data_IF_094573336738
#
_entry.id   IF_094573336738
#
_cell.length_a   1.000
_cell.length_b   1.000
_cell.length_c   1.000
_cell.angle_alpha   90.00
_cell.angle_beta   90.00
_cell.angle_gamma   90.00
#
_symmetry.space_group_name_H-M   'P 1'
#
loop_
_entity.id
_entity.type
_entity.pdbx_description
1 polymer ?
#
# COMPACT_ATOMS: atom_id res chain seq x y z
N UNK A 1 6.19 23.54 28.33
CA UNK A 1 5.16 23.07 27.19
C UNK A 1 6.21 23.32 25.90
N UNK A 2 6.59 22.44 24.81
CA UNK A 2 7.50 22.58 24.06
C UNK A 2 6.24 23.14 23.02
N UNK A 3 6.71 24.26 22.45
CA UNK A 3 6.58 25.28 21.18
C UNK A 3 6.62 23.88 20.00
N UNK A 4 5.38 23.37 20.23
CA UNK A 4 4.83 22.41 18.90
C UNK A 4 4.33 23.73 17.82
N UNK A 5 4.79 23.59 16.64
CA UNK A 5 4.13 24.30 15.87
C UNK A 5 2.97 23.66 14.90
N UNK A 6 1.56 23.94 14.96
CA UNK A 6 0.79 22.42 14.33
C UNK A 6 1.30 23.02 12.24
N UNK A 7 1.28 21.79 12.08
CA UNK A 7 1.58 21.07 10.97
C UNK A 7 3.11 21.55 10.58
N UNK A 8 4.30 21.35 11.51
CA UNK A 8 5.82 21.60 11.70
C UNK A 8 6.04 20.30 11.83
N UNK A 9 5.24 19.29 11.62
CA UNK A 9 5.66 17.84 12.26
C UNK A 9 6.66 17.30 11.17
N UNK A 10 7.73 16.51 11.35
CA UNK A 10 8.56 15.53 10.41
C UNK A 10 7.84 14.76 10.45
N UNK A 11 7.06 14.13 8.75
CA UNK A 11 6.19 13.16 8.65
C UNK A 11 6.54 12.46 7.68
N UNK A 12 8.22 12.07 7.44
CA UNK A 12 8.56 11.07 6.82
C UNK A 12 8.66 9.49 6.94
N UNK A 13 8.10 9.24 8.18
CA UNK A 13 8.08 7.84 8.55
C UNK A 13 6.39 7.39 7.65
N UNK A 14 5.67 8.63 7.70
CA UNK A 14 3.97 8.51 7.31
C UNK A 14 4.37 8.31 5.67
N UNK A 15 5.36 8.95 5.24
CA UNK A 15 5.53 9.11 4.01
C UNK A 15 5.80 7.61 3.19
N UNK A 16 7.05 7.08 3.94
CA UNK A 16 7.55 5.92 3.95
C UNK A 16 6.41 4.39 3.70
N UNK A 17 5.44 4.86 4.95
CA UNK A 17 4.64 3.91 5.58
C UNK A 17 3.24 3.75 4.03
N UNK A 18 3.53 4.80 3.86
CA UNK A 18 2.21 5.33 2.19
C UNK A 18 2.89 4.27 1.54
N UNK A 19 4.26 4.84 0.99
CA UNK A 19 4.83 4.61 0.05
C UNK A 19 4.46 2.71 0.06
N UNK A 20 5.23 2.15 1.38
CA UNK A 20 4.96 0.92 1.64
C UNK A 20 3.26 0.51 1.00
N UNK A 21 2.04 1.01 1.57
CA UNK A 21 1.00 0.39 1.43
C UNK A 21 0.53 0.00 0.14
N UNK A 22 1.14 1.30 -0.68
CA UNK A 22 0.56 1.64 -1.90
C UNK A 22 1.16 0.37 -2.58
N UNK A 23 2.70 0.00 -2.67
CA UNK A 23 3.72 -0.92 -3.44
C UNK A 23 3.13 -2.36 -3.12
N UNK A 24 2.49 -2.41 -1.44
CA UNK A 24 2.04 -3.99 -0.76
C UNK A 24 0.60 -3.83 -1.90
N UNK A 25 -0.51 -3.14 -1.32
CA UNK A 25 -1.54 -3.16 -2.49
C UNK A 25 -1.39 -3.64 -3.91
N UNK A 26 -0.67 -2.67 -4.56
CA UNK A 26 -0.46 -3.31 -6.40
C UNK A 26 0.11 -4.66 -6.55
N UNK A 27 0.67 -4.85 -5.43
CA UNK A 27 1.22 -6.48 -5.55
C UNK A 27 0.35 -7.51 -5.49
N UNK A 28 -0.82 -7.12 -4.23
CA UNK A 28 -1.89 -7.98 -3.76
C UNK A 28 -2.91 -7.67 -5.27
N UNK A 29 -3.16 -6.89 -5.48
CA UNK A 29 -4.36 -6.54 -6.65
C UNK A 29 -3.70 -7.39 -7.84
N UNK A 30 -2.32 -7.27 -8.35
CA UNK A 30 -1.97 -8.45 -9.39
C UNK A 30 -1.94 -9.92 -8.84
N UNK A 31 -1.25 -9.99 -7.62
CA UNK A 31 -1.68 -11.66 -7.14
C UNK A 31 -2.72 -11.83 -7.26
N UNK A 32 -4.03 -11.10 -7.09
CA UNK A 32 -5.75 -11.33 -6.78
C UNK A 32 -5.95 -11.79 -8.77
N UNK A 33 -5.59 -10.91 -9.42
CA UNK A 33 -5.89 -10.89 -10.75
C UNK A 33 -5.57 -12.25 -11.32
N UNK A 34 -4.13 -12.60 -11.20
CA UNK A 34 -3.40 -13.83 -11.59
C UNK A 34 -4.36 -14.73 -11.08
N UNK A 35 -4.64 -15.36 -9.89
CA UNK A 35 -5.25 -16.40 -9.40
C UNK A 35 -6.57 -16.68 -10.12
N UNK A 36 -6.76 -15.34 -10.04
CA UNK A 36 -8.67 -15.57 -10.78
C UNK A 36 -8.40 -16.14 -12.58
N UNK A 37 -7.90 -15.65 -12.88
CA UNK A 37 -7.11 -15.96 -14.74
C UNK A 37 -6.49 -17.03 -14.56
N UNK A 38 -5.68 -18.12 -13.77
CA UNK A 38 -5.85 -19.32 -13.36
C UNK A 38 -6.57 -20.40 -12.78
N UNK A 39 -7.33 -19.84 -12.18
CA UNK A 39 -8.95 -20.37 -11.93
C UNK A 39 -9.67 -20.88 -12.98
N UNK A 40 -9.87 -19.47 -13.51
CA UNK A 40 -10.67 -19.29 -15.19
C UNK A 40 -9.86 -20.10 -16.15
N UNK A 41 -8.91 -20.54 -16.45
CA UNK A 41 -8.09 -21.39 -16.91
C UNK A 41 -8.33 -23.09 -16.38
N UNK A 42 -8.39 -23.37 -15.33
CA UNK A 42 -8.45 -24.65 -14.96
C UNK A 42 -9.86 -24.96 -14.50
N UNK A 43 -10.68 -24.38 -14.31
CA UNK A 43 -12.36 -24.89 -14.30
C UNK A 43 -13.30 -23.95 -15.27
N UNK A 44 -12.84 -22.99 -16.11
CA UNK A 44 -13.07 -22.31 -17.19
C UNK A 44 -13.38 -23.57 -18.94
#
# INVERSE_FOLDING_TARGET
MAKHSHGSMNIEEQEKTFEGFVKWTVRTVIAIIVALVLLALING
#
